data_IF_801890788389
#
_entry.id   IF_801890788389
#
_cell.length_a   1.000
_cell.length_b   1.000
_cell.length_c   1.000
_cell.angle_alpha   90.00
_cell.angle_beta   90.00
_cell.angle_gamma   90.00
#
_symmetry.space_group_name_H-M   'P 1'
#
loop_
_entity.id
_entity.type
_entity.pdbx_description
1 polymer ?
#
# COMPACT_ATOMS: atom_id res chain seq x y z
N UNK A 1 12.32 -2.83 -25.95
CA UNK A 1 13.33 -3.21 -26.13
C UNK A 1 13.46 -3.91 -24.89
N UNK A 2 13.54 -4.21 -23.77
CA UNK A 2 14.03 -5.31 -22.83
C UNK A 2 13.38 -6.92 -23.37
N UNK A 3 11.99 -6.79 -23.68
CA UNK A 3 11.93 -7.82 -24.79
C UNK A 3 12.79 -8.27 -26.52
N UNK A 4 12.75 -7.57 -26.66
CA UNK A 4 13.51 -7.48 -28.50
C UNK A 4 15.19 -8.09 -28.25
N UNK A 5 15.51 -7.38 -26.99
CA UNK A 5 16.96 -8.66 -26.73
C UNK A 5 16.59 -9.44 -26.37
N UNK A 6 15.99 -10.05 -25.56
CA UNK A 6 15.69 -11.32 -24.71
C UNK A 6 15.30 -12.24 -26.38
N UNK A 7 14.42 -11.78 -27.49
CA UNK A 7 14.04 -12.52 -28.67
C UNK A 7 15.32 -12.59 -29.44
N UNK A 8 16.16 -12.07 -29.58
CA UNK A 8 17.82 -12.02 -30.24
C UNK A 8 18.65 -12.93 -29.39
N UNK A 9 18.46 -13.31 -28.04
CA UNK A 9 19.07 -14.43 -27.17
C UNK A 9 18.56 -15.56 -27.68
N UNK A 10 17.29 -15.58 -27.71
CA UNK A 10 16.82 -17.05 -27.95
C UNK A 10 17.11 -17.55 -29.02
N UNK A 11 16.74 -16.84 -30.38
CA UNK A 11 17.28 -17.02 -32.05
C UNK A 11 18.93 -17.66 -31.43
N UNK A 12 19.84 -16.63 -30.93
CA UNK A 12 20.91 -17.20 -30.67
C UNK A 12 21.08 -18.60 -30.03
N UNK A 13 20.34 -19.06 -28.82
CA UNK A 13 20.49 -20.27 -27.99
C UNK A 13 20.17 -20.91 -29.10
N UNK A 14 18.97 -21.14 -29.93
CA UNK A 14 18.02 -22.45 -30.94
C UNK A 14 18.95 -22.34 -32.10
N UNK A 15 20.22 -21.22 -32.66
CA UNK A 15 21.31 -21.58 -33.67
C UNK A 15 22.36 -22.60 -32.65
N UNK A 16 23.00 -22.23 -31.66
CA UNK A 16 23.57 -23.18 -30.63
C UNK A 16 23.12 -24.44 -30.30
N UNK A 17 22.10 -24.52 -30.78
CA UNK A 17 21.57 -25.83 -30.41
C UNK A 17 21.78 -26.94 -31.53
N UNK A 18 21.33 -26.33 -32.75
CA UNK A 18 21.59 -26.83 -33.98
C UNK A 18 23.23 -27.11 -34.25
N UNK A 19 24.57 -26.00 -33.57
CA UNK A 19 25.71 -26.11 -33.23
C UNK A 19 26.31 -27.78 -33.18
N UNK A 20 25.59 -28.14 -31.68
CA UNK A 20 26.01 -28.89 -31.01
C UNK A 20 25.08 -30.37 -31.63
N UNK A 21 24.49 -30.40 -32.22
CA UNK A 21 23.98 -31.11 -33.03
C UNK A 21 24.67 -31.84 -34.24
N UNK A 22 25.66 -30.60 -34.45
CA UNK A 22 26.78 -30.62 -35.24
C UNK A 22 28.17 -31.02 -35.43
N UNK A 23 28.32 -30.89 -34.15
CA UNK A 23 29.84 -30.78 -33.36
C UNK A 23 30.38 -32.38 -33.58
N UNK A 24 32.04 -32.11 -34.24
CA UNK A 24 32.70 -33.99 -34.00
C UNK A 24 34.05 -33.64 -33.35
N UNK A 25 34.20 -32.64 -32.50
CA UNK A 25 35.38 -32.69 -32.15
C UNK A 25 35.29 -32.07 -31.01
N UNK A 26 35.88 -32.02 -30.07
CA UNK A 26 36.21 -31.62 -28.87
C UNK A 26 36.78 -30.26 -28.69
N UNK A 27 36.77 -29.49 -29.62
CA UNK A 27 36.91 -28.52 -29.77
C UNK A 27 35.85 -27.54 -30.28
N UNK A 28 34.94 -28.23 -31.28
CA UNK A 28 33.79 -27.99 -31.59
C UNK A 28 32.50 -27.34 -29.99
N UNK A 29 32.91 -28.56 -29.29
CA UNK A 29 32.40 -28.10 -27.91
C UNK A 29 32.87 -27.04 -27.20
N UNK A 30 34.04 -27.42 -27.17
CA UNK A 30 34.95 -25.97 -26.12
C UNK A 30 34.28 -24.80 -26.45
N UNK A 31 34.17 -24.33 -28.03
CA UNK A 31 33.53 -23.00 -28.60
C UNK A 31 32.04 -23.12 -28.23
N UNK A 32 31.45 -23.90 -28.14
CA UNK A 32 30.13 -23.98 -28.14
C UNK A 32 29.82 -23.54 -26.39
N UNK A 33 30.33 -24.40 -25.66
CA UNK A 33 30.19 -24.23 -24.36
C UNK A 33 31.23 -22.28 -24.21
N UNK A 34 31.40 -21.93 -24.71
CA UNK A 34 32.19 -20.53 -24.79
C UNK A 34 30.91 -19.33 -24.81
N UNK A 35 30.63 -19.47 -26.33
CA UNK A 35 29.54 -19.00 -26.84
C UNK A 35 28.17 -19.12 -25.43
N UNK A 36 27.85 -20.26 -25.29
CA UNK A 36 27.08 -20.41 -24.23
C UNK A 36 26.82 -19.53 -23.22
N UNK A 37 28.22 -19.90 -22.57
CA UNK A 37 28.97 -18.97 -21.33
C UNK A 37 28.53 -17.69 -21.72
N UNK A 38 28.95 -17.27 -22.51
CA UNK A 38 28.70 -15.57 -22.62
C UNK A 38 26.78 -15.48 -23.01
N UNK A 39 26.62 -15.68 -23.96
CA UNK A 39 25.41 -15.43 -24.09
C UNK A 39 24.85 -15.37 -22.50
N UNK A 40 24.57 -16.79 -21.85
CA UNK A 40 24.10 -16.46 -20.48
C UNK A 40 24.54 -15.77 -19.39
N UNK A 41 25.80 -14.96 -19.73
CA UNK A 41 26.10 -13.96 -18.49
C UNK A 41 25.61 -12.81 -18.85
N UNK A 42 25.41 -12.78 -20.27
CA UNK A 42 24.55 -11.45 -20.61
C UNK A 42 23.05 -11.22 -20.67
N UNK A 43 22.56 -12.21 -20.50
CA UNK A 43 20.84 -12.78 -20.37
C UNK A 43 20.67 -12.57 -18.86
N UNK A 44 21.32 -12.97 -17.90
CA UNK A 44 21.36 -12.72 -16.65
C UNK A 44 21.76 -11.31 -16.04
N UNK A 45 23.09 -10.84 -16.75
CA UNK A 45 22.88 -9.20 -15.90
C UNK A 45 21.86 -8.33 -16.97
N UNK A 46 21.80 -8.28 -18.10
CA UNK A 46 20.95 -7.29 -18.63
C UNK A 46 19.50 -8.34 -17.93
N UNK A 47 18.99 -9.51 -17.87
CA UNK A 47 17.37 -8.90 -16.81
C UNK A 47 17.44 -8.78 -15.32
N UNK A 48 18.64 -8.99 -14.88
CA UNK A 48 19.02 -8.26 -13.16
C UNK A 48 18.82 -6.35 -13.64
N UNK A 49 19.65 -6.37 -14.47
CA UNK A 49 19.35 -4.55 -14.81
C UNK A 49 17.89 -3.55 -15.06
N UNK A 50 17.21 -4.70 -15.73
CA UNK A 50 16.04 -4.28 -16.20
C UNK A 50 15.07 -4.98 -14.87
N UNK A 51 15.30 -5.62 -14.15
CA UNK A 51 14.18 -6.12 -12.97
C UNK A 51 14.43 -5.25 -11.75
N UNK A 52 16.46 -4.90 -11.33
CA UNK A 52 16.34 -3.77 -10.31
C UNK A 52 15.84 -2.47 -10.91
N UNK A 53 15.78 -1.75 -11.35
CA UNK A 53 15.20 -0.45 -12.76
C UNK A 53 13.86 -0.66 -12.16
N UNK A 54 12.88 -1.47 -12.03
CA UNK A 54 11.28 -1.78 -12.23
C UNK A 54 10.97 -1.47 -10.52
N UNK A 55 12.10 -2.25 -9.75
CA UNK A 55 12.09 -2.28 -8.15
C UNK A 55 12.01 -0.99 -7.93
N UNK A 56 13.27 -0.55 -8.24
CA UNK A 56 13.80 0.85 -7.93
C UNK A 56 12.73 1.54 -8.09
N UNK A 57 11.90 1.70 -9.42
CA UNK A 57 10.87 3.02 -9.84
C UNK A 57 9.52 2.69 -8.93
N UNK A 58 9.23 1.76 -7.96
CA UNK A 58 8.05 1.51 -7.36
C UNK A 58 8.28 2.23 -6.04
N UNK A 59 9.24 2.67 -5.36
CA UNK A 59 10.16 3.25 -4.49
C UNK A 59 9.33 4.64 -4.35
N UNK A 60 9.31 5.40 -5.78
CA UNK A 60 8.82 6.10 -6.20
C UNK A 60 7.74 6.35 -5.14
N UNK A 61 6.67 6.11 -5.65
CA UNK A 61 4.52 5.35 -5.78
C UNK A 61 4.69 5.43 -4.05
N UNK A 62 5.93 4.68 -3.64
CA UNK A 62 5.40 4.73 -1.93
C UNK A 62 6.04 6.00 -1.64
N UNK A 63 6.86 6.67 -1.82
CA UNK A 63 7.50 8.10 -1.08
C UNK A 63 6.71 9.17 -1.25
N UNK A 64 5.98 9.14 -2.49
CA UNK A 64 5.08 9.93 -2.51
C UNK A 64 3.80 10.32 -1.77
N UNK A 65 3.37 8.96 -1.16
CA UNK A 65 2.16 8.34 -0.20
C UNK A 65 2.88 8.65 1.13
N UNK A 66 3.97 8.72 1.89
CA UNK A 66 4.56 8.89 2.59
C UNK A 66 4.50 10.38 2.98
N UNK A 67 4.65 11.29 2.74
CA UNK A 67 5.00 12.90 2.47
C UNK A 67 3.21 13.32 3.15
N UNK A 68 2.08 13.03 2.19
CA UNK A 68 0.80 13.19 3.01
C UNK A 68 0.46 12.23 4.07
N UNK A 69 1.31 11.60 4.77
CA UNK A 69 1.04 10.47 5.90
C UNK A 69 1.05 11.09 6.91
N UNK A 70 3.07 11.95 6.70
CA UNK A 70 3.15 12.32 8.08
C UNK A 70 2.71 13.93 8.19
N UNK A 71 2.44 14.45 7.26
CA UNK A 71 1.49 15.77 7.82
C UNK A 71 0.46 15.55 8.22
N UNK A 72 -0.42 14.13 7.99
CA UNK A 72 -1.64 14.39 8.37
C UNK A 72 -1.69 13.39 9.93
N UNK A 73 -0.57 12.72 10.28
CA UNK A 73 -0.18 12.66 11.45
C UNK A 73 0.29 13.92 12.44
N UNK A 74 1.27 15.00 11.50
CA UNK A 74 1.15 16.03 12.26
C UNK A 74 0.47 16.83 12.25
N UNK A 75 -0.87 17.07 11.66
CA UNK A 75 -2.26 17.81 12.23
C UNK A 75 -2.78 17.33 13.61
N UNK A 76 -3.04 15.71 13.25
CA UNK A 76 -3.63 15.48 14.62
C UNK A 76 -2.84 15.74 15.81
N UNK A 77 -1.36 15.16 15.62
CA UNK A 77 -0.52 15.69 17.23
C UNK A 77 -1.08 17.03 17.40
N UNK A 78 -0.98 18.03 16.38
CA UNK A 78 -1.02 19.53 16.94
C UNK A 78 -2.58 19.22 17.39
N UNK A 79 -3.74 18.89 16.76
CA UNK A 79 -4.77 18.69 17.74
C UNK A 79 -4.93 18.21 19.31
N UNK A 80 -4.20 17.17 18.99
CA UNK A 80 -4.11 16.87 20.66
C UNK A 80 -3.74 17.38 21.14
N UNK A 81 -2.42 18.32 20.99
CA UNK A 81 -1.78 19.23 21.86
C UNK A 81 -2.37 20.19 22.05
N UNK A 82 -3.07 20.90 20.97
CA UNK A 82 -4.30 21.79 21.57
C UNK A 82 -5.05 21.47 22.74
N UNK A 83 -5.93 20.35 22.56
CA UNK A 83 -6.78 19.46 23.66
C UNK A 83 -5.93 19.69 25.00
N UNK A 84 -4.60 19.74 25.04
CA UNK A 84 -3.60 19.07 26.44
C UNK A 84 -3.22 18.21 27.02
N UNK A 85 -3.97 16.74 25.47
CA UNK A 85 -2.91 15.55 25.69
C UNK A 85 -1.73 15.10 25.82
N UNK A 86 -1.03 14.28 25.99
CA UNK A 86 0.33 14.22 26.49
C UNK A 86 0.92 13.54 24.78
N UNK A 87 0.96 13.80 24.00
CA UNK A 87 1.29 13.46 22.61
C UNK A 87 2.97 13.32 22.54
N UNK A 88 3.67 13.43 23.45
CA UNK A 88 5.30 13.24 23.95
C UNK A 88 5.93 11.64 22.80
N UNK A 89 5.22 10.80 22.77
CA UNK A 89 5.04 9.51 22.51
C UNK A 89 5.10 9.39 20.64
N UNK A 90 3.70 10.19 20.20
CA UNK A 90 3.70 10.63 18.89
C UNK A 90 4.67 11.51 18.22
N UNK A 91 5.05 12.42 19.19
CA UNK A 91 6.03 13.18 18.17
C UNK A 91 7.27 12.73 18.17
N UNK A 92 7.86 11.58 18.95
CA UNK A 92 8.59 11.18 19.21
C UNK A 92 8.89 9.90 17.59
N UNK A 93 7.60 9.25 17.27
CA UNK A 93 7.23 8.06 16.76
C UNK A 93 6.97 8.91 15.40
N UNK A 94 6.45 10.20 14.81
CA UNK A 94 6.87 10.90 14.15
C UNK A 94 7.94 11.60 13.22
N UNK A 95 8.95 11.77 14.30
CA UNK A 95 9.94 12.20 14.19
C UNK A 95 11.17 11.05 14.14
N UNK A 96 11.01 10.08 14.60
CA UNK A 96 11.41 8.50 14.13
C UNK A 96 10.88 7.58 12.51
N UNK A 97 9.67 8.31 12.14
CA UNK A 97 8.98 7.73 10.90
C UNK A 97 9.88 8.74 10.12
N UNK A 98 10.03 10.02 10.53
CA UNK A 98 10.31 10.97 8.97
C UNK A 98 11.89 10.76 8.72
N UNK A 99 12.68 10.21 9.96
CA UNK A 99 14.36 9.54 9.88
C UNK A 99 14.47 8.67 8.89
N UNK A 100 13.40 7.48 9.29
CA UNK A 100 13.00 6.73 8.28
C UNK A 100 12.84 6.87 6.77
N UNK A 101 12.27 7.97 6.83
CA UNK A 101 11.69 8.17 4.82
C UNK A 101 13.09 8.75 4.52
N UNK A 102 13.56 9.96 5.30
CA UNK A 102 14.67 10.10 4.74
C UNK A 102 15.83 9.54 4.45
N UNK A 103 16.18 8.34 5.01
CA UNK A 103 17.19 7.40 4.83
C UNK A 103 16.41 6.67 3.20
N UNK A 104 15.75 6.37 3.67
CA UNK A 104 14.63 5.89 1.94
C UNK A 104 14.66 6.89 1.09
N UNK A 105 14.72 7.82 1.15
CA UNK A 105 14.97 9.29 -0.08
C UNK A 105 16.43 8.97 -0.47
N UNK A 106 17.15 9.07 0.70
CA UNK A 106 18.65 9.26 0.35
C UNK A 106 19.12 7.84 -0.43
N UNK A 107 18.94 6.93 -0.24
CA UNK A 107 19.46 5.80 -0.73
C UNK A 107 18.70 5.52 -1.93
N UNK A 108 16.99 5.80 -2.53
CA UNK A 108 16.89 5.91 -3.63
C UNK A 108 17.28 6.76 -4.69
N UNK A 109 17.57 7.83 -3.78
CA UNK A 109 18.35 9.01 -4.99
C UNK A 109 19.53 8.26 -5.54
N UNK A 110 20.58 7.81 -4.42
CA UNK A 110 21.25 7.21 -4.66
C UNK A 110 21.57 6.08 -6.29
N UNK A 111 20.67 5.42 -6.06
CA UNK A 111 19.79 4.46 -6.63
C UNK A 111 19.38 5.13 -8.16
N UNK A 112 18.96 5.87 -8.09
CA UNK A 112 18.31 6.86 -9.70
C UNK A 112 19.91 7.40 -10.21
N UNK A 113 20.48 7.68 -9.28
CA UNK A 113 21.70 8.47 -9.99
C UNK A 113 22.40 6.97 -10.53
N UNK A 114 22.93 5.74 -10.36
CA UNK A 114 23.72 5.24 -10.86
C UNK A 114 22.93 4.33 -11.89
N UNK A 115 21.07 4.32 -12.01
CA UNK A 115 20.67 4.21 -13.14
C UNK A 115 20.30 5.13 -14.08
N UNK A 116 20.72 6.16 -13.94
CA UNK A 116 20.58 7.65 -15.00
C UNK A 116 22.27 7.33 -15.58
N UNK A 117 22.84 6.93 -14.75
CA UNK A 117 24.51 6.57 -15.90
C UNK A 117 24.50 5.06 -16.33
N UNK A 118 24.09 4.26 -16.18
CA UNK A 118 23.98 2.76 -16.15
C UNK A 118 25.14 1.78 -16.78
N UNK A 119 25.79 2.59 -16.44
CA UNK A 119 27.49 2.37 -16.29
C UNK A 119 27.80 0.51 -16.80
N UNK A 120 28.16 0.30 -17.94
CA UNK A 120 28.60 -0.97 -18.19
C UNK A 120 27.51 -1.66 -19.21
N UNK A 121 26.01 -0.62 -19.41
CA UNK A 121 25.01 -1.11 -20.47
C UNK A 121 24.89 0.20 -21.41
N UNK A 122 24.30 -0.11 -22.90
CA UNK A 122 23.98 1.02 -23.45
C UNK A 122 22.58 1.87 -23.34
N UNK A 123 22.20 3.20 -23.97
CA UNK A 123 21.14 3.13 -23.60
C UNK A 123 19.78 2.49 -23.78
N UNK A 124 19.44 1.45 -24.29
CA UNK A 124 18.45 0.26 -24.32
C UNK A 124 18.97 -1.08 -23.65
N UNK A 125 19.72 -0.64 -22.80
CA UNK A 125 20.10 -1.70 -21.58
C UNK A 125 20.61 -3.01 -21.91
N UNK A 126 21.86 -3.01 -23.11
CA UNK A 126 22.46 -3.95 -23.39
C UNK A 126 23.68 -3.85 -22.68
N UNK A 127 23.82 -5.15 -22.63
CA UNK A 127 25.31 -5.22 -21.78
C UNK A 127 26.86 -4.97 -22.78
N UNK A 128 27.53 -3.72 -22.45
CA UNK A 128 28.42 -3.02 -23.12
C UNK A 128 29.96 -3.64 -22.50
N UNK A 129 30.27 -3.63 -20.82
CA UNK A 129 31.13 -4.05 -20.31
C UNK A 129 30.90 -4.86 -19.26
N UNK A 130 31.41 -6.21 -19.33
CA UNK A 130 30.64 -6.93 -17.88
C UNK A 130 30.99 -6.50 -16.39
N UNK A 131 32.44 -5.80 -16.65
CA UNK A 131 33.16 -5.53 -15.05
C UNK A 131 32.59 -4.27 -14.52
N UNK A 132 32.27 -3.30 -15.28
CA UNK A 132 31.26 -1.92 -15.02
C UNK A 132 30.08 -2.53 -14.85
N UNK A 133 29.36 -3.29 -15.83
CA UNK A 133 28.15 -3.19 -15.06
C UNK A 133 27.76 -4.65 -13.86
N UNK A 134 28.80 -5.30 -13.55
CA UNK A 134 28.71 -6.15 -12.72
C UNK A 134 28.75 -5.26 -11.14
N UNK A 135 29.80 -4.21 -11.56
CA UNK A 135 30.00 -3.03 -10.34
C UNK A 135 29.17 -2.14 -9.83
N UNK A 136 28.66 -1.98 -10.63
CA UNK A 136 27.14 -1.09 -10.88
C UNK A 136 26.18 -1.99 -10.34
N UNK A 137 25.45 -2.92 -10.88
CA UNK A 137 24.63 -3.75 -10.05
C UNK A 137 24.91 -4.34 -8.93
N UNK A 138 25.82 -4.14 -8.65
CA UNK A 138 26.28 -4.76 -6.89
C UNK A 138 25.99 -3.19 -5.81
N UNK A 139 26.29 -2.03 -6.56
CA UNK A 139 25.89 -0.91 -5.78
C UNK A 139 24.75 -0.64 -6.06
N UNK A 140 23.88 -0.79 -7.03
CA UNK A 140 22.49 -0.28 -7.17
C UNK A 140 21.97 -1.24 -6.29
N UNK A 141 22.00 -2.15 -6.64
CA UNK A 141 21.28 -3.77 -5.15
C UNK A 141 21.29 -3.44 -3.96
N UNK A 142 22.95 -2.46 -3.55
CA UNK A 142 22.77 -2.01 -2.31
C UNK A 142 21.93 -0.81 -1.76
N UNK A 143 21.81 0.25 -2.54
CA UNK A 143 21.32 1.18 -2.20
C UNK A 143 19.21 1.01 -2.41
N UNK A 144 18.98 0.16 -3.19
CA UNK A 144 17.63 -0.63 -3.46
C UNK A 144 17.04 -0.96 -2.08
N UNK A 145 18.20 -2.09 -1.83
CA UNK A 145 17.84 -2.74 -0.48
C UNK A 145 17.87 -1.72 1.01
N UNK A 146 19.08 -0.79 1.13
CA UNK A 146 18.71 -0.08 1.93
C UNK A 146 17.39 0.80 1.80
N UNK A 147 16.87 1.32 0.63
CA UNK A 147 15.88 2.14 0.80
C UNK A 147 14.69 1.13 1.24
N UNK A 148 14.41 -0.08 0.87
CA UNK A 148 13.61 -1.08 0.73
C UNK A 148 13.43 -1.27 2.76
N UNK A 149 14.74 -1.37 3.30
CA UNK A 149 14.75 -1.54 4.52
C UNK A 149 13.91 -0.20 4.87
N UNK A 150 14.55 0.90 5.18
CA UNK A 150 14.04 2.17 5.38
C UNK A 150 12.33 2.25 5.41
N UNK A 151 12.03 1.97 4.12
CA UNK A 151 10.72 2.13 4.32
C UNK A 151 9.96 1.18 4.75
N UNK A 152 10.16 -0.59 5.00
CA UNK A 152 9.85 -1.39 5.90
C UNK A 152 10.05 -1.16 7.31
N UNK A 153 11.07 -0.06 7.79
CA UNK A 153 11.20 0.60 9.28
C UNK A 153 9.64 1.93 9.26
N UNK A 154 10.25 2.62 8.25
CA UNK A 154 8.97 3.73 8.64
C UNK A 154 7.63 3.17 8.48
N UNK A 155 7.21 2.11 7.85
CA UNK A 155 6.10 1.45 7.87
C UNK A 155 5.54 0.59 9.43
N UNK A 156 6.78 0.11 9.90
CA UNK A 156 6.65 -0.33 11.19
C UNK A 156 6.26 0.74 12.20
N UNK A 157 6.72 1.97 12.49
CA UNK A 157 6.81 2.74 12.84
C UNK A 157 5.59 3.44 12.50
N UNK A 158 4.96 3.50 11.65
CA UNK A 158 3.82 3.98 11.11
C UNK A 158 2.73 3.42 11.62
N UNK A 159 2.42 1.69 11.71
CA UNK A 159 1.88 0.68 12.90
C UNK A 159 1.45 1.00 14.32
N UNK A 160 3.05 1.70 14.90
CA UNK A 160 3.20 1.93 16.36
C UNK A 160 2.37 3.25 16.39
N UNK A 161 2.15 4.33 15.27
CA UNK A 161 1.87 5.80 15.48
C UNK A 161 0.45 5.74 15.76
N UNK A 162 0.40 5.03 14.91
CA UNK A 162 -1.55 4.39 15.07
C UNK A 162 -2.07 3.80 16.03
N UNK A 163 -1.28 2.67 16.43
CA UNK A 163 -1.46 2.05 18.07
C UNK A 163 -1.58 2.93 19.03
N UNK A 164 -0.74 4.04 18.94
CA UNK A 164 -0.70 5.23 20.17
C UNK A 164 -2.12 6.32 19.83
N UNK A 165 -1.85 6.28 18.51
CA UNK A 165 -3.12 7.17 18.74
C UNK A 165 -4.55 7.06 18.57
N UNK A 166 -5.09 5.37 18.70
CA UNK A 166 -5.81 4.87 19.15
C UNK A 166 -6.01 5.04 20.53
N UNK A 167 -5.41 5.17 21.75
CA UNK A 167 -4.62 5.73 22.98
C UNK A 167 -5.75 6.87 23.34
N UNK A 168 -5.60 7.83 22.51
CA UNK A 168 -6.52 9.27 22.60
C UNK A 168 -7.23 9.38 21.62
N UNK A 169 -8.07 8.31 21.06
CA UNK A 169 -9.32 8.71 19.96
C UNK A 169 -10.39 7.74 20.79
N UNK A 170 -11.43 7.91 21.54
CA UNK A 170 -12.28 7.88 21.95
C UNK A 170 -13.16 7.35 20.41
N UNK A 171 -14.24 6.11 21.04
CA UNK A 171 -14.89 5.79 19.50
C UNK A 171 -13.99 4.88 18.46
N UNK A 172 -12.67 4.49 18.70
CA UNK A 172 -12.15 4.02 17.67
C UNK A 172 -12.34 2.21 18.00
N UNK A 173 -12.66 1.36 17.33
CA UNK A 173 -12.62 -0.08 17.34
C UNK A 173 -12.34 -0.93 16.41
N UNK A 174 -11.20 -1.69 17.06
CA UNK A 174 -10.57 -2.54 16.47
C UNK A 174 -11.29 -4.54 16.22
N UNK A 175 -12.08 -5.07 15.43
CA UNK A 175 -12.12 -5.93 15.02
C UNK A 175 -10.66 -7.18 14.66
N UNK A 176 -10.34 -7.35 15.39
CA UNK A 176 -9.24 -8.41 15.26
C UNK A 176 -9.78 -9.72 14.93
N UNK A 177 -9.32 -10.48 13.85
CA UNK A 177 -9.56 -11.85 13.09
C UNK A 177 -10.91 -11.93 12.42
N UNK A 178 -12.02 -11.61 13.59
CA UNK A 178 -13.38 -11.51 13.08
C UNK A 178 -14.08 -10.98 14.44
N UNK A 179 -14.27 -10.02 13.87
CA UNK A 179 -15.66 -9.54 15.53
C UNK A 179 -16.89 -8.89 14.81
N UNK A 180 -17.91 -8.69 16.02
CA UNK A 180 -19.04 -8.31 15.52
C UNK A 180 -19.18 -6.48 16.04
N UNK A 181 -19.44 -5.75 15.02
CA UNK A 181 -19.80 -4.14 15.56
C UNK A 181 -21.26 -3.75 15.42
N UNK A 182 -21.67 -3.46 16.27
CA UNK A 182 -23.41 -2.63 16.32
C UNK A 182 -23.25 -1.63 17.00
N UNK A 183 -23.94 -0.37 16.16
CA UNK A 183 -23.57 1.42 16.14
C UNK A 183 -25.34 1.39 16.04
N UNK A 184 -25.64 2.33 16.86
CA UNK A 184 -26.84 3.36 16.78
C UNK A 184 -26.53 4.95 17.18
N UNK A 185 -26.84 6.06 16.14
CA UNK A 185 -25.95 7.07 16.38
C UNK A 185 -26.59 8.21 14.83
N UNK A 186 -26.07 9.79 16.03
CA UNK A 186 -25.75 10.45 14.46
C UNK A 186 -24.32 10.84 14.34
N UNK A 187 -23.92 11.16 13.20
CA UNK A 187 -22.70 11.46 13.25
C UNK A 187 -21.89 11.01 11.63
N UNK A 188 -20.55 10.51 11.91
CA UNK A 188 -19.99 9.67 11.20
C UNK A 188 -19.39 8.30 11.53
N UNK A 189 -19.63 7.76 10.52
CA UNK A 189 -19.20 5.77 10.90
C UNK A 189 -18.44 5.52 9.66
N UNK A 190 -17.25 5.22 9.81
CA UNK A 190 -16.15 4.91 8.88
C UNK A 190 -15.30 3.60 9.34
N UNK A 191 -15.77 2.59 8.31
CA UNK A 191 -15.62 0.98 8.98
C UNK A 191 -14.64 0.20 7.52
N UNK A 192 -13.14 -0.08 7.87
CA UNK A 192 -12.27 -0.47 7.04
C UNK A 192 -11.85 -2.07 7.03
N UNK A 193 -11.95 -2.83 6.41
CA UNK A 193 -11.78 -4.47 6.48
C UNK A 193 -12.40 -5.52 5.31
N UNK A 194 -12.20 -6.37 5.79
CA UNK A 194 -13.07 -7.86 5.00
C UNK A 194 -13.77 -7.85 5.87
N UNK A 195 -15.01 -7.35 5.70
CA UNK A 195 -16.70 -7.29 6.19
C UNK A 195 -17.81 -7.64 5.71
N UNK A 196 -18.93 -7.99 6.32
CA UNK A 196 -20.34 -7.89 5.83
C UNK A 196 -20.94 -6.84 6.70
N UNK A 197 -21.35 -6.17 5.85
CA UNK A 197 -21.79 -4.82 6.53
C UNK A 197 -23.24 -4.42 6.18
N UNK A 198 -24.37 -3.94 7.15
CA UNK A 198 -25.94 -3.81 7.30
C UNK A 198 -25.62 -2.46 7.54
N UNK A 199 -26.23 -1.37 6.58
CA UNK A 199 -26.05 0.01 7.37
C UNK A 199 -27.36 0.78 6.42
N UNK A 200 -27.76 1.01 7.57
CA UNK A 200 -29.18 2.45 7.88
C UNK A 200 -28.67 3.58 7.91
N UNK A 201 -29.95 4.52 7.24
CA UNK A 201 -29.56 6.14 8.07
C UNK A 201 -31.27 6.50 7.54
N UNK A 202 -31.36 7.94 7.92
CA UNK A 202 -32.70 8.55 7.23
C UNK A 202 -32.36 9.88 6.72
N UNK A 203 -31.07 10.13 6.37
CA UNK A 203 -30.32 11.07 5.70
C UNK A 203 -28.82 11.25 5.95
N UNK A 204 -28.13 11.35 4.72
CA UNK A 204 -26.69 11.44 4.78
C UNK A 204 -25.97 11.29 3.80
N UNK A 205 -24.62 11.15 4.02
CA UNK A 205 -23.91 10.42 2.46
C UNK A 205 -23.17 9.04 2.99
N UNK A 206 -23.47 8.03 2.55
CA UNK A 206 -22.92 6.97 1.94
C UNK A 206 -22.20 7.13 1.21
N UNK A 207 -20.64 6.45 1.12
CA UNK A 207 -19.24 6.26 0.47
C UNK A 207 -18.72 5.09 0.50
N UNK A 208 -18.63 4.53 -0.62
CA UNK A 208 -17.97 2.61 -0.54
C UNK A 208 -16.86 2.88 -1.58
N UNK A 209 -15.44 2.47 -0.94
CA UNK A 209 -14.55 2.49 -1.93
C UNK A 209 -14.01 0.25 -1.38
N UNK A 210 -13.76 0.10 -2.33
CA UNK A 210 -13.34 -1.01 -2.50
C UNK A 210 -12.20 -1.39 -3.74
N UNK A 211 -11.10 -1.53 -2.86
CA UNK A 211 -9.68 -1.96 -3.51
C UNK A 211 -9.68 -2.82 -3.91
N UNK A 212 -9.97 -4.18 -3.97
CA UNK A 212 -9.63 -5.35 -4.64
C UNK A 212 -10.97 -6.17 -5.65
N UNK A 213 -11.83 -4.84 -5.51
CA UNK A 213 -12.22 -5.00 -6.68
C UNK A 213 -13.46 -6.25 -6.83
N UNK A 214 -14.04 -7.03 -5.47
CA UNK A 214 -14.51 -7.90 -5.36
C UNK A 214 -16.31 -7.88 -4.17
N UNK A 215 -16.54 -6.67 -4.15
CA UNK A 215 -17.29 -6.39 -2.89
C UNK A 215 -18.63 -6.34 -3.54
N UNK A 216 -19.78 -7.46 -3.43
CA UNK A 216 -21.13 -7.28 -3.36
C UNK A 216 -21.91 -6.28 -2.99
N UNK A 217 -22.52 -5.05 -3.63
CA UNK A 217 -22.74 -3.63 -2.95
C UNK A 217 -24.52 -3.63 -3.20
N UNK A 218 -25.64 -4.15 -2.36
CA UNK A 218 -26.52 -3.55 -1.97
C UNK A 218 -27.32 -2.65 -1.75
N UNK A 219 -28.13 -1.51 -2.51
CA UNK A 219 -28.46 -0.65 -1.97
C UNK A 219 -30.25 -0.09 -2.13
N UNK A 220 -30.92 0.28 -1.19
CA UNK A 220 -32.22 0.34 -1.11
C UNK A 220 -32.43 1.36 -0.78
N UNK A 221 -33.46 2.24 -1.02
CA UNK A 221 -33.92 3.91 -0.71
C UNK A 221 -33.50 4.87 -1.81
N UNK A 222 -33.52 5.88 -1.09
CA UNK A 222 -33.22 7.63 -2.01
C UNK A 222 -31.86 7.66 -1.85
N UNK A 223 -31.38 8.27 -2.98
CA UNK A 223 -30.36 9.00 -2.97
C UNK A 223 -29.57 9.44 -4.33
N UNK A 224 -28.79 9.87 -4.63
CA UNK A 224 -28.05 10.06 -5.84
C UNK A 224 -26.47 9.46 -5.57
N UNK A 225 -26.47 7.95 -6.43
CA UNK A 225 -25.27 7.53 -7.14
C UNK A 225 -24.56 8.03 -7.87
N UNK A 226 -23.42 8.33 -7.23
CA UNK A 226 -21.73 9.07 -7.88
C UNK A 226 -20.73 7.97 -8.23
N UNK A 227 -20.12 8.13 -8.90
CA UNK A 227 -19.00 7.38 -9.27
C UNK A 227 -17.81 8.43 -9.94
N UNK A 228 -16.77 7.89 -8.67
CA UNK A 228 -15.39 8.37 -8.68
C UNK A 228 -14.15 8.07 -9.47
N UNK A 229 -13.69 9.17 -9.79
CA UNK A 229 -12.26 8.43 -11.03
C UNK A 229 -11.55 7.07 -10.11
N UNK A 230 -11.05 7.35 -8.80
CA UNK A 230 -10.79 6.40 -8.46
C UNK A 230 -11.42 5.19 -7.81
N UNK A 231 -12.75 4.74 -8.82
CA UNK A 231 -13.70 3.72 -8.72
C UNK A 231 -14.68 3.65 -7.18
N UNK A 232 -14.21 4.72 -6.11
CA UNK A 232 -15.61 5.28 -5.04
C UNK A 232 -16.52 5.08 -5.40
N UNK A 233 -17.95 4.46 -4.96
CA UNK A 233 -19.24 4.92 -5.41
C UNK A 233 -19.40 5.95 -4.01
N UNK A 234 -19.91 6.79 -4.36
CA UNK A 234 -20.97 7.65 -3.13
C UNK A 234 -22.22 8.11 -3.79
N UNK A 235 -23.30 7.82 -2.55
CA UNK A 235 -25.05 7.87 -2.33
C UNK A 235 -24.88 9.16 -1.83
N UNK A 236 -24.83 10.12 -2.26
CA UNK A 236 -25.09 11.87 -2.04
C UNK A 236 -27.34 11.87 -1.35
N UNK A 237 -27.69 12.34 -0.23
CA UNK A 237 -29.00 12.53 0.19
C UNK A 237 -29.71 10.61 0.28
N UNK A 238 -28.58 10.09 0.62
CA UNK A 238 -29.07 8.38 1.14
C UNK A 238 -29.81 8.50 2.71
N UNK A 239 -31.11 7.74 2.21
CA UNK A 239 -31.87 7.34 2.93
C UNK A 239 -32.65 6.29 2.77
N UNK A 240 -32.20 5.17 2.97
CA UNK A 240 -32.41 3.68 3.04
C UNK A 240 -31.37 3.08 3.94
N UNK A 241 -31.22 1.43 3.06
CA UNK A 241 -30.48 0.54 4.00
C UNK A 241 -29.28 0.11 2.60
N UNK A 242 -28.18 0.09 3.08
CA UNK A 242 -27.42 -0.59 2.27
C UNK A 242 -26.51 -2.32 3.18
N UNK A 243 -26.15 -3.03 2.40
CA UNK A 243 -26.01 -4.30 2.18
C UNK A 243 -24.35 -4.57 1.75
N UNK A 244 -23.25 -4.34 1.79
CA UNK A 244 -22.13 -4.78 1.26
C UNK A 244 -21.23 -5.56 1.83
N UNK A 245 -20.54 -6.96 1.10
CA UNK A 245 -20.07 -7.46 0.96
C UNK A 245 -18.48 -7.66 0.81
N UNK A 246 -17.12 -7.60 0.88
CA UNK A 246 -16.03 -7.32 0.17
C UNK A 246 -14.54 -8.03 1.19
N UNK A 247 -13.44 -7.52 0.51
CA UNK A 247 -12.54 -7.72 1.00
C UNK A 247 -11.68 -6.53 0.82
N UNK A 248 -10.99 -5.87 2.10
CA UNK A 248 -10.48 -4.17 1.48
C UNK A 248 -11.12 -3.51 1.15
N UNK A 249 -12.64 -3.21 2.16
CA UNK A 249 -13.32 -2.59 1.81
C UNK A 249 -13.03 -1.29 2.39
N UNK A 250 -13.21 -0.09 2.23
CA UNK A 250 -13.88 1.14 3.27
C UNK A 250 -15.40 1.81 3.00
N UNK A 251 -16.02 2.07 3.74
CA UNK A 251 -17.47 1.89 3.64
C UNK A 251 -17.48 3.63 5.35
N UNK A 252 -17.40 4.25 4.72
CA UNK A 252 -18.04 5.46 5.19
C UNK A 252 -19.82 5.96 5.24
N UNK A 253 -20.57 6.23 6.09
CA UNK A 253 -21.62 6.60 6.53
C UNK A 253 -21.69 7.77 7.22
N UNK A 254 -21.77 9.22 6.49
CA UNK A 254 -22.23 10.45 7.46
C UNK A 254 -23.34 10.69 7.90
N UNK A 255 -23.94 10.93 9.03
CA UNK A 255 -26.01 11.09 8.27
C UNK A 255 -26.41 10.89 10.02
N UNK A 256 -27.57 11.42 10.03
CA UNK A 256 -28.68 10.95 11.06
C UNK A 256 -29.63 9.31 11.03
N UNK A 257 -29.95 8.90 12.20
CA UNK A 257 -30.36 7.81 12.51
C UNK A 257 -29.54 7.02 11.96
N UNK A 258 -28.31 6.80 12.08
CA UNK A 258 -27.64 6.00 11.57
C UNK A 258 -27.62 4.07 12.92
N UNK A 259 -28.16 3.46 11.88
CA UNK A 259 -27.89 2.03 12.39
C UNK A 259 -27.06 1.28 11.63
N UNK A 260 -26.30 0.34 12.20
CA UNK A 260 -24.72 -0.38 11.88
C UNK A 260 -24.48 -1.34 11.98
N UNK A 261 -24.83 -2.81 11.67
CA UNK A 261 -24.08 -4.30 11.94
C UNK A 261 -22.88 -4.24 10.71
N UNK A 262 -21.82 -4.74 11.18
CA UNK A 262 -20.45 -5.44 10.70
C UNK A 262 -20.04 -6.20 11.19
N UNK A 263 -19.87 -7.16 10.36
CA UNK A 263 -19.04 -8.47 11.27
C UNK A 263 -17.93 -8.95 9.85
N UNK A 264 -16.94 -9.56 10.80
CA UNK A 264 -15.57 -9.32 9.94
C UNK A 264 -14.53 -8.77 10.94
N UNK A 265 -13.35 -8.94 9.80
CA UNK A 265 -11.80 -8.21 10.11
C UNK A 265 -11.96 -6.49 9.83
N UNK A 266 -11.25 -6.01 10.79
CA UNK A 266 -10.84 -4.98 10.42
C UNK A 266 -11.00 -3.70 11.47
N UNK A 267 -11.23 -2.72 10.70
CA UNK A 267 -11.42 -1.31 12.30
C UNK A 267 -12.30 -0.13 12.03
N UNK A 268 -12.96 0.31 13.02
CA UNK A 268 -14.11 1.14 12.77
C UNK A 268 -13.31 2.59 14.09
N UNK A 269 -14.26 3.50 13.25
CA UNK A 269 -14.16 4.92 14.15
C UNK A 269 -15.57 5.61 13.73
N UNK A 270 -15.90 5.99 15.12
CA UNK A 270 -17.28 6.66 15.03
C UNK A 270 -17.17 7.70 16.25
N UNK A 271 -17.48 8.99 15.27
CA UNK A 271 -17.95 10.01 15.91
C UNK A 271 -18.96 10.94 15.65
N UNK A 272 -19.93 10.90 16.59
CA UNK A 272 -21.00 12.09 16.46
C UNK A 272 -21.47 11.50 17.89
N UNK A 273 -23.40 11.90 18.08
CA UNK A 273 -23.61 11.57 19.41
C UNK A 273 -24.68 9.96 19.29
N UNK A 274 -24.04 9.00 19.74
CA UNK A 274 -24.69 7.78 19.45
C UNK A 274 -23.56 6.44 20.63
N UNK A 275 -24.24 5.14 20.28
CA UNK A 275 -23.70 4.27 21.09
C UNK A 275 -22.96 3.04 20.35
N UNK A 276 -22.16 2.49 20.97
CA UNK A 276 -22.39 1.54 19.75
C UNK A 276 -21.21 0.19 20.79
N UNK A 277 -21.60 -1.28 20.19
CA UNK A 277 -21.28 -2.58 20.87
C UNK A 277 -20.19 -3.30 19.97
N UNK A 278 -18.97 -3.90 20.26
CA UNK A 278 -18.01 -4.24 19.88
C UNK A 278 -17.48 -5.30 20.51
N UNK A 279 -17.87 -6.42 19.70
CA UNK A 279 -17.36 -8.49 20.09
C UNK A 279 -16.30 -8.79 18.84
N UNK A 280 -14.53 -8.43 19.49
CA UNK A 280 -13.87 -8.98 18.98
C UNK A 280 -13.60 -10.64 19.21
N UNK A 281 -13.39 -11.23 18.00
CA UNK A 281 -13.22 -12.70 18.31
C UNK A 281 -12.01 -13.30 19.20
N UNK A 282 -12.90 -14.13 20.62
CA UNK A 282 -12.21 -14.20 21.58
C UNK A 282 -11.50 -13.12 22.67
N UNK A 283 -12.25 -11.91 22.15
CA UNK A 283 -12.22 -10.49 23.42
C UNK A 283 -13.42 -10.80 24.25
N UNK A 284 -12.88 -9.49 24.77
CA UNK A 284 -14.84 -9.24 25.77
C UNK A 284 -15.38 -7.84 24.87
N UNK A 285 -16.39 -8.07 24.68
CA UNK A 285 -17.70 -7.07 24.28
C UNK A 285 -17.38 -5.66 25.05
N UNK A 286 -17.32 -4.88 24.25
CA UNK A 286 -17.02 -3.50 24.33
C UNK A 286 -18.52 -2.44 24.43
N UNK A 287 -18.85 -1.82 25.39
CA UNK A 287 -19.74 -0.96 25.26
C UNK A 287 -19.65 0.65 25.44
N UNK A 288 -19.88 1.43 24.64
CA UNK A 288 -19.13 2.71 24.83
C UNK A 288 -19.41 3.48 24.07
N UNK A 289 -20.03 5.05 24.08
CA UNK A 289 -20.61 6.06 23.10
C UNK A 289 -19.27 6.56 21.81
N UNK A 290 -20.38 7.01 21.16
CA UNK A 290 -19.23 7.40 19.77
C UNK A 290 -18.24 8.43 20.26
N UNK A 291 -16.80 8.75 19.52
CA UNK A 291 -16.74 10.02 20.35
C UNK A 291 -17.28 11.13 19.78
N UNK A 292 -16.93 12.11 20.92
CA UNK A 292 -17.97 13.72 20.12
C UNK A 292 -17.34 14.23 18.68
N UNK A 293 -18.00 14.71 18.09
CA UNK A 293 -17.82 15.62 16.96
C UNK A 293 -16.80 16.68 17.36
N UNK A 294 -15.53 16.79 16.89
CA UNK A 294 -14.87 18.45 16.50
C UNK A 294 -15.43 19.00 15.37
N UNK A 295 -14.66 20.37 15.69
CA UNK A 295 -15.62 21.50 14.62
C UNK A 295 -14.97 20.69 12.71
N UNK A 296 -13.92 20.34 12.93
CA UNK A 296 -13.52 19.58 11.79
C UNK A 296 -14.39 18.88 10.78
N UNK A 297 -14.45 17.35 11.82
CA UNK A 297 -15.85 16.90 11.52
C UNK A 297 -17.41 16.98 10.54
N UNK A 298 -17.11 17.98 10.90
CA UNK A 298 -18.87 19.02 10.02
C UNK A 298 -18.55 18.93 8.68
N UNK A 299 -17.15 18.77 7.97
CA UNK A 299 -16.70 19.26 6.29
C UNK A 299 -17.06 18.15 5.65
#
# INVERSE_FOLDING_TARGET
MASENFEEYINNLEDLKGDVESAETMEDFQAIVKELRDIWQHIHTESRYFVMGTVNNKVDAFLERSESIAERIQDEIDRLNAAGEDTTKLERLLDDYNDALNEAIASHENANELFGEHTGFNDVGQLTNVVEATQFLREANLQIRDANQALREANSILRDIFAELKQHRPGSVDLRVTGTLTASGNGKVTISGDMDIEVSAKSGVLTIADYDVDAEIEVTGNGTRTEMNDGTVKYSGFDGTATISGSSITVTINGDDIELTAEGSGSAVLKGNGTYTATPDGGQTMKSNWAPMTGVDEA
#
